data_IF_803538902986
#
_entry.id   IF_803538902986
#
_cell.length_a   1.000
_cell.length_b   1.000
_cell.length_c   1.000
_cell.angle_alpha   90.00
_cell.angle_beta   90.00
_cell.angle_gamma   90.00
#
_symmetry.space_group_name_H-M   'P 1'
#
loop_
_entity.id
_entity.type
_entity.pdbx_description
1 polymer ?
#
# COMPACT_ATOMS: atom_id res chain seq x y z
N UNK A 1 3.20 -6.89 -20.53
CA UNK A 1 1.82 -7.77 -20.12
C UNK A 1 0.26 -7.25 -20.36
N UNK A 2 -0.02 -5.84 -20.09
CA UNK A 2 -1.30 -5.60 -20.49
C UNK A 2 -1.04 -5.24 -21.70
N UNK A 3 -0.26 -4.50 -22.48
CA UNK A 3 -0.55 -4.54 -24.01
C UNK A 3 -0.99 -5.81 -24.71
N UNK A 4 -0.32 -6.87 -24.04
CA UNK A 4 -0.65 -7.97 -25.07
C UNK A 4 -2.11 -8.44 -24.32
N UNK A 5 -2.74 -8.18 -22.97
CA UNK A 5 -3.87 -9.13 -22.73
C UNK A 5 -4.60 -7.65 -23.12
N UNK A 6 -4.30 -6.39 -23.87
CA UNK A 6 -5.53 -5.06 -24.20
C UNK A 6 -5.81 -5.73 -25.44
N UNK A 7 -4.43 -6.32 -26.17
CA UNK A 7 -4.54 -6.58 -27.99
C UNK A 7 -5.54 -8.11 -27.95
N UNK A 8 -5.15 -8.64 -26.75
CA UNK A 8 -5.93 -10.27 -27.02
C UNK A 8 -7.74 -10.88 -26.27
N UNK A 9 -7.15 -10.18 -25.67
CA UNK A 9 -8.42 -10.10 -24.49
C UNK A 9 -8.88 -8.76 -23.59
N UNK A 10 -8.91 -8.21 -24.24
CA UNK A 10 -9.75 -6.77 -23.46
C UNK A 10 -10.82 -6.72 -23.17
N UNK A 11 -11.76 -7.53 -22.68
CA UNK A 11 -12.92 -8.02 -22.26
C UNK A 11 -12.85 -8.35 -20.65
N UNK A 12 -11.68 -8.92 -20.75
CA UNK A 12 -10.97 -9.71 -19.29
C UNK A 12 -10.42 -8.15 -18.68
N UNK A 13 -10.09 -7.34 -18.84
CA UNK A 13 -9.23 -5.83 -18.73
C UNK A 13 -10.85 -5.18 -18.17
N UNK A 14 -11.64 -4.99 -19.10
CA UNK A 14 -12.86 -3.91 -19.06
C UNK A 14 -14.20 -4.70 -17.90
N UNK A 15 -13.71 -5.95 -17.43
CA UNK A 15 -14.78 -6.49 -16.47
C UNK A 15 -13.82 -6.72 -15.51
N UNK A 16 -12.55 -7.07 -15.49
CA UNK A 16 -12.01 -7.29 -13.73
C UNK A 16 -12.01 -6.51 -12.97
N UNK A 17 -12.58 -7.22 -11.76
CA UNK A 17 -12.56 -6.39 -10.23
C UNK A 17 -11.20 -6.43 -9.44
N UNK A 18 -10.03 -7.56 -9.94
CA UNK A 18 -9.27 -7.75 -9.49
C UNK A 18 -8.25 -8.19 -9.81
N UNK A 19 -7.11 -7.90 -9.63
CA UNK A 19 -5.47 -8.33 -10.20
C UNK A 19 -4.96 -8.80 -9.00
N UNK A 20 -4.77 -10.15 -8.84
CA UNK A 20 -4.20 -10.77 -7.96
C UNK A 20 -2.37 -10.96 -8.30
N UNK A 21 -1.42 -10.59 -7.52
CA UNK A 21 -0.16 -10.80 -7.98
C UNK A 21 1.16 -11.63 -6.85
N UNK A 22 1.72 -11.69 -7.47
CA UNK A 22 3.23 -12.37 -6.45
C UNK A 22 3.57 -10.78 -6.27
N UNK A 23 4.69 -11.14 -5.22
CA UNK A 23 5.46 -9.58 -5.23
C UNK A 23 6.47 -8.90 -6.05
N UNK A 24 6.36 -10.29 -6.78
CA UNK A 24 7.56 -9.28 -8.17
C UNK A 24 6.72 -9.14 -9.09
N UNK A 25 5.38 -8.52 -9.33
CA UNK A 25 4.48 -7.78 -9.85
C UNK A 25 4.47 -6.63 -8.59
N UNK A 26 5.06 -5.94 -7.73
CA UNK A 26 4.80 -4.79 -7.40
C UNK A 26 5.96 -3.80 -7.57
N UNK A 27 4.75 -3.34 -8.42
CA UNK A 27 5.59 -2.09 -9.74
C UNK A 27 4.75 -0.86 -9.58
N UNK A 28 5.11 0.13 -9.10
CA UNK A 28 3.79 1.15 -9.12
C UNK A 28 3.40 1.54 -10.12
N UNK A 29 4.01 1.35 -11.23
CA UNK A 29 3.38 1.66 -13.03
C UNK A 29 2.46 0.56 -13.15
N UNK A 30 2.88 -0.41 -13.08
CA UNK A 30 1.38 -1.98 -12.99
C UNK A 30 0.46 -1.22 -12.38
N UNK A 31 0.80 -1.25 -11.34
CA UNK A 31 -0.54 -0.95 -10.18
C UNK A 31 -1.31 0.19 -10.64
N UNK A 32 -0.88 1.64 -10.80
CA UNK A 32 -1.18 2.68 -11.21
C UNK A 32 -2.17 2.31 -12.27
N UNK A 33 -1.27 1.90 -13.71
CA UNK A 33 -2.27 1.74 -14.69
C UNK A 33 -3.52 0.44 -14.71
N UNK A 34 -3.39 -0.17 -13.51
CA UNK A 34 -4.52 -1.44 -13.59
C UNK A 34 -5.46 -0.39 -12.59
N UNK A 35 -5.49 0.31 -12.16
CA UNK A 35 -6.16 1.11 -11.40
C UNK A 35 -7.00 2.17 -12.20
N UNK A 36 -6.30 3.21 -12.67
CA UNK A 36 -6.68 4.60 -13.35
C UNK A 36 -7.53 3.74 -14.69
N UNK A 37 -6.74 3.02 -15.14
CA UNK A 37 -7.71 2.62 -15.88
C UNK A 37 -8.86 1.81 -16.44
N UNK A 38 -8.66 0.91 -15.51
CA UNK A 38 -9.67 -0.17 -15.75
C UNK A 38 -10.04 -0.38 -14.54
N UNK A 39 -9.92 0.62 -13.22
CA UNK A 39 -10.52 0.39 -11.77
C UNK A 39 -10.18 -1.09 -11.38
N UNK A 40 -9.94 -1.79 -12.05
CA UNK A 40 -8.97 -2.83 -11.33
C UNK A 40 -8.32 -3.15 -10.24
N UNK A 41 -8.87 -3.05 -8.72
CA UNK A 41 -8.16 -3.16 -7.89
C UNK A 41 -6.78 -4.52 -7.21
N UNK A 42 -5.73 -3.65 -7.45
CA UNK A 42 -4.38 -4.82 -7.14
C UNK A 42 -4.60 -5.12 -6.13
N UNK A 43 -4.24 -6.45 -6.03
CA UNK A 43 -4.34 -7.55 -4.06
C UNK A 43 -2.68 -7.96 -4.48
N UNK A 44 -1.58 -7.55 -4.28
CA UNK A 44 -0.36 -7.72 -4.72
C UNK A 44 0.43 -7.56 -3.26
N UNK A 45 1.27 -8.98 -3.12
CA UNK A 45 2.35 -8.38 -1.55
C UNK A 45 3.35 -7.88 -1.84
N UNK A 46 3.36 -7.35 -1.20
CA UNK A 46 4.52 -5.73 -1.16
C UNK A 46 5.80 -6.12 -0.85
N UNK A 47 7.27 -5.78 -1.84
CA UNK A 47 8.15 -6.02 -1.86
C UNK A 47 8.78 -5.33 -0.91
N UNK A 48 10.01 -6.12 -0.18
CA UNK A 48 10.97 -5.41 0.55
C UNK A 48 11.98 -4.39 -0.02
N UNK A 49 11.85 -3.44 -0.36
CA UNK A 49 12.98 -2.51 -1.09
C UNK A 49 14.59 -2.17 -0.17
N UNK A 50 13.82 -2.09 0.98
CA UNK A 50 14.93 -1.38 2.04
C UNK A 50 16.17 -2.07 2.21
N UNK A 51 17.57 -1.09 2.22
CA UNK A 51 18.85 -1.91 2.16
C UNK A 51 19.52 -1.21 3.20
N UNK A 52 18.82 -0.81 4.72
CA UNK A 52 19.23 -0.69 5.61
C UNK A 52 19.53 -1.82 6.35
N UNK A 53 19.14 -2.71 6.31
CA UNK A 53 18.74 -3.51 7.37
C UNK A 53 17.38 -3.49 8.38
N UNK A 54 16.82 -2.56 8.27
CA UNK A 54 16.32 -1.67 9.28
C UNK A 54 14.78 -2.64 9.29
N UNK A 55 14.00 -2.89 10.36
CA UNK A 55 12.76 -3.40 10.06
C UNK A 55 11.66 -2.80 10.38
N UNK A 56 11.79 -1.24 10.89
CA UNK A 56 11.13 -0.44 10.55
C UNK A 56 11.35 0.89 10.43
N UNK A 57 10.44 2.01 9.94
CA UNK A 57 11.10 3.40 9.70
C UNK A 57 9.64 4.36 10.86
N UNK A 58 10.09 5.55 10.94
CA UNK A 58 9.42 6.36 12.24
C UNK A 58 8.91 7.41 10.80
N UNK A 59 7.36 7.02 11.40
CA UNK A 59 6.45 7.90 10.48
C UNK A 59 6.62 9.54 10.43
N UNK A 60 7.02 10.14 9.26
CA UNK A 60 7.51 11.43 9.17
C UNK A 60 6.27 12.31 10.16
N UNK A 61 7.05 13.42 11.17
CA UNK A 61 5.74 13.76 12.00
C UNK A 61 6.00 13.75 13.16
N UNK A 62 6.42 12.57 13.28
CA UNK A 62 6.29 11.43 15.00
C UNK A 62 7.54 11.20 15.25
N UNK A 63 7.68 11.16 16.44
CA UNK A 63 8.68 10.17 17.18
C UNK A 63 8.73 8.84 17.70
N UNK A 64 7.27 8.35 17.80
CA UNK A 64 7.30 7.60 18.43
C UNK A 64 6.03 6.07 17.68
N UNK A 65 5.62 6.67 16.65
CA UNK A 65 5.32 5.56 15.21
C UNK A 65 6.24 5.56 14.27
N UNK A 66 6.47 3.68 14.60
CA UNK A 66 7.09 3.25 13.35
C UNK A 66 6.09 2.34 12.13
N UNK A 67 6.36 1.98 11.20
CA UNK A 67 5.68 0.80 10.25
C UNK A 67 6.91 0.20 9.72
N UNK A 68 6.62 -1.11 9.41
CA UNK A 68 7.38 -1.76 8.81
C UNK A 68 6.97 -1.78 7.09
N UNK A 69 8.22 -1.90 6.42
CA UNK A 69 8.27 -2.30 4.88
C UNK A 69 6.12 -3.02 4.26
N UNK A 70 5.68 -3.40 5.23
CA UNK A 70 4.44 -4.09 4.51
C UNK A 70 3.21 -3.25 5.12
N UNK A 71 3.57 -2.24 6.23
CA UNK A 71 2.61 -1.14 6.10
C UNK A 71 2.19 -1.52 7.30
N UNK A 72 2.44 -2.53 8.05
CA UNK A 72 2.07 -2.54 9.50
C UNK A 72 2.19 -1.03 10.30
N UNK A 73 1.98 -0.81 10.85
CA UNK A 73 2.10 0.68 12.16
C UNK A 73 2.09 0.25 13.22
N UNK A 74 3.07 0.53 14.19
CA UNK A 74 3.45 0.70 15.70
C UNK A 74 3.08 2.00 16.52
N UNK A 75 2.82 1.60 17.83
CA UNK A 75 3.27 2.16 18.65
C UNK A 75 3.99 2.09 19.52
N UNK A 76 5.02 2.86 19.47
CA UNK A 76 6.09 2.67 20.39
C UNK A 76 5.65 3.02 22.35
N UNK A 77 5.88 2.45 23.33
CA UNK A 77 6.18 2.94 24.70
C UNK A 77 7.51 3.56 24.82
N UNK A 78 7.30 5.41 24.97
CA UNK A 78 8.72 5.83 25.33
C UNK A 78 8.94 5.44 27.05
N UNK A 79 8.24 4.54 27.79
CA UNK A 79 9.02 4.11 29.20
C UNK A 79 9.32 2.81 28.67
N UNK A 80 8.93 2.12 28.13
CA UNK A 80 9.22 0.62 27.87
C UNK A 80 10.09 -0.08 26.86
N UNK A 81 9.75 0.57 25.49
CA UNK A 81 9.97 0.29 24.68
C UNK A 81 9.28 -0.49 23.93
N UNK A 82 8.33 -0.88 24.10
CA UNK A 82 7.51 -1.72 23.88
C UNK A 82 5.94 -1.66 22.92
N UNK A 83 6.34 -2.15 21.48
CA UNK A 83 5.78 -2.07 20.56
C UNK A 83 4.39 -2.60 20.37
N UNK A 84 3.43 -1.56 19.67
CA UNK A 84 1.78 -2.00 19.98
C UNK A 84 1.80 -2.26 18.72
N UNK A 85 1.07 -3.02 17.93
CA UNK A 85 0.12 -2.92 16.66
C UNK A 85 -0.76 -2.47 16.18
N UNK A 86 -0.86 -1.23 15.91
CA UNK A 86 -2.13 -0.33 15.45
C UNK A 86 -2.60 -0.50 14.75
N UNK A 87 -4.29 -1.04 14.36
CA UNK A 87 -5.44 -1.13 14.04
C UNK A 87 -5.66 -0.41 12.75
N UNK A 88 -6.19 -0.99 11.33
CA UNK A 88 -5.98 -0.57 10.28
C UNK A 88 -6.98 0.68 10.05
N UNK A 89 -7.32 1.47 9.79
CA UNK A 89 -8.46 2.54 9.84
C UNK A 89 -9.09 2.94 8.74
N UNK A 90 -9.09 1.88 7.47
CA UNK A 90 -9.85 2.05 6.67
C UNK A 90 -9.70 2.32 5.19
N UNK A 91 -9.92 2.47 4.47
CA UNK A 91 -9.55 2.74 2.94
C UNK A 91 -10.41 3.60 2.45
N UNK A 92 -10.07 5.13 2.24
CA UNK A 92 -11.52 6.15 2.13
C UNK A 92 -10.23 6.80 0.69
N UNK A 93 -11.39 6.34 -0.59
CA UNK A 93 -11.06 6.70 -1.90
C UNK A 93 -10.84 8.59 -1.45
N UNK A 94 -11.50 9.18 -1.67
CA UNK A 94 -11.12 10.54 -1.65
C UNK A 94 -10.40 11.04 -0.53
N UNK A 95 -9.63 10.54 0.06
CA UNK A 95 -8.81 11.23 1.16
C UNK A 95 -7.31 11.57 0.54
N UNK A 96 -7.35 11.17 -0.93
CA UNK A 96 -6.35 12.28 -1.57
C UNK A 96 -6.42 13.32 -1.97
N UNK A 97 -6.55 14.33 -1.37
CA UNK A 97 -6.25 15.99 -1.22
C UNK A 97 -6.06 15.82 0.20
N UNK A 98 -4.56 16.59 0.44
CA UNK A 98 -4.52 16.81 2.00
C UNK A 98 -5.74 17.81 2.70
N UNK A 99 -5.56 16.11 3.65
CA UNK A 99 -6.59 16.97 4.59
C UNK A 99 -5.70 16.25 6.01
N UNK A 100 -6.17 17.71 7.24
CA UNK A 100 -6.10 18.25 8.20
C UNK A 100 -6.67 17.27 9.37
N UNK A 101 -5.68 16.61 10.35
CA UNK A 101 -5.82 16.00 11.30
C UNK A 101 -6.90 16.76 12.62
N UNK A 102 -8.57 15.97 12.10
CA UNK A 102 -9.75 16.76 12.88
C UNK A 102 -9.50 15.31 14.22
N UNK A 103 -8.91 16.13 14.98
CA UNK A 103 -9.12 15.98 16.62
C UNK A 103 -10.71 16.12 17.08
N UNK A 104 -11.25 14.69 17.50
CA UNK A 104 -12.09 14.64 18.02
C UNK A 104 -11.52 13.67 19.18
#
# INVERSE_FOLDING_TARGET
MLDKMEERHAEILNRGEYLDGDKAYDDGKLIARVWDRYEIKPVIDIRNMWKDGEETKVVTGTWNITYNYKGQVYCVCPKTGIRREMVYGGFERDRVTGGETSTR
#
